data_IF_843736374730
#
_entry.id   IF_843736374730
#
_cell.length_a   1.000
_cell.length_b   1.000
_cell.length_c   1.000
_cell.angle_alpha   90.00
_cell.angle_beta   90.00
_cell.angle_gamma   90.00
#
_symmetry.space_group_name_H-M   'P 1'
#
loop_
_entity.id
_entity.type
_entity.pdbx_description
1 polymer ?
#
# COMPACT_ATOMS: atom_id res chain seq x y z
N UNK A 1 -5.91 -9.66 -45.63
CA UNK A 1 -4.64 -9.01 -44.92
C UNK A 1 -5.32 -8.40 -43.93
N UNK A 2 -5.41 -8.66 -42.05
CA UNK A 2 -5.75 -7.89 -41.10
C UNK A 2 -5.30 -6.89 -40.90
N UNK A 3 -5.51 -5.75 -40.63
CA UNK A 3 -5.01 -4.14 -40.19
C UNK A 3 -4.40 -4.79 -38.72
N UNK A 4 -3.10 -3.83 -38.63
CA UNK A 4 -2.02 -3.69 -37.45
C UNK A 4 -3.06 -3.53 -36.24
N UNK A 5 -4.47 -2.76 -36.75
CA UNK A 5 -5.63 -2.71 -35.20
C UNK A 5 -6.16 -3.87 -34.97
N UNK A 6 -6.56 -4.65 -36.31
CA UNK A 6 -7.29 -6.06 -35.52
C UNK A 6 -6.13 -6.87 -34.97
N UNK A 7 -4.94 -7.41 -35.14
CA UNK A 7 -4.11 -8.05 -33.94
C UNK A 7 -4.25 -7.34 -32.68
N UNK A 8 -3.90 -5.84 -32.18
CA UNK A 8 -4.35 -5.50 -31.13
C UNK A 8 -5.69 -5.84 -30.58
N UNK A 9 -6.58 -6.06 -31.23
CA UNK A 9 -7.90 -6.10 -30.84
C UNK A 9 -8.02 -7.52 -30.16
N UNK A 10 -7.64 -8.58 -31.14
CA UNK A 10 -7.23 -9.82 -30.32
C UNK A 10 -6.77 -10.11 -28.98
N UNK A 11 -5.65 -9.22 -29.38
CA UNK A 11 -4.60 -9.49 -28.34
C UNK A 11 -5.05 -8.81 -26.95
N UNK A 12 -6.05 -7.93 -27.18
CA UNK A 12 -6.92 -7.44 -25.82
C UNK A 12 -7.96 -8.30 -25.58
N UNK A 13 -8.69 -9.15 -26.41
CA UNK A 13 -10.01 -9.68 -26.16
C UNK A 13 -9.17 -11.16 -25.64
N UNK A 14 -8.15 -11.57 -25.91
CA UNK A 14 -7.46 -12.71 -25.44
C UNK A 14 -6.92 -12.50 -23.95
N UNK A 15 -6.15 -10.96 -23.54
CA UNK A 15 -5.89 -10.35 -22.28
C UNK A 15 -7.11 -10.43 -20.96
N UNK A 16 -8.37 -10.15 -21.45
CA UNK A 16 -9.58 -10.38 -20.82
C UNK A 16 -9.82 -11.61 -20.33
N UNK A 17 -9.93 -12.33 -21.49
CA UNK A 17 -10.43 -13.77 -20.67
C UNK A 17 -9.09 -14.46 -19.85
N UNK A 18 -7.93 -14.09 -19.92
CA UNK A 18 -6.82 -14.38 -18.85
C UNK A 18 -6.69 -13.73 -17.50
N UNK A 19 -7.32 -12.52 -17.74
CA UNK A 19 -7.57 -12.18 -15.91
C UNK A 19 -8.85 -12.70 -15.22
N UNK A 20 -9.03 -13.54 -15.26
CA UNK A 20 -9.93 -14.52 -14.49
C UNK A 20 -9.71 -14.33 -13.29
N UNK A 21 -10.77 -13.50 -13.02
CA UNK A 21 -10.85 -13.13 -10.86
C UNK A 21 -10.14 -11.76 -10.78
N UNK A 22 -9.37 -10.87 -11.37
CA UNK A 22 -9.66 -9.52 -11.48
C UNK A 22 -10.58 -8.95 -11.74
N UNK A 23 -11.14 -7.43 -10.84
CA UNK A 23 -12.14 -6.57 -11.45
C UNK A 23 -11.68 -6.10 -12.68
N UNK A 24 -12.79 -6.17 -13.67
CA UNK A 24 -13.20 -5.96 -15.12
C UNK A 24 -11.98 -4.29 -14.87
N UNK A 25 -11.50 -3.90 -16.12
CA UNK A 25 -10.52 -2.83 -16.02
C UNK A 25 -11.68 -1.49 -16.12
N UNK A 26 -12.84 -1.53 -16.36
CA UNK A 26 -13.99 -0.61 -15.82
C UNK A 26 -14.43 -0.29 -14.79
N UNK A 27 -13.93 -1.00 -13.50
CA UNK A 27 -13.39 -1.05 -11.99
C UNK A 27 -12.58 -0.37 -11.70
N UNK A 28 -11.68 -0.45 -12.87
CA UNK A 28 -10.06 0.54 -11.90
C UNK A 28 -9.64 1.52 -12.72
N UNK A 29 -10.60 2.15 -13.79
CA UNK A 29 -10.77 3.34 -14.48
C UNK A 29 -11.48 4.34 -14.01
N UNK A 30 -12.53 3.86 -13.43
CA UNK A 30 -13.62 5.18 -12.92
C UNK A 30 -13.40 5.72 -11.70
N UNK A 31 -12.37 6.36 -11.60
CA UNK A 31 -11.42 7.37 -10.26
C UNK A 31 -12.78 8.96 -10.26
N UNK A 32 -13.74 7.91 -10.18
CA UNK A 32 -14.99 8.97 -9.78
C UNK A 32 -15.13 9.02 -8.45
N UNK A 33 -14.70 7.81 -7.70
CA UNK A 33 -14.45 8.06 -6.11
C UNK A 33 -12.87 8.78 -5.88
N UNK A 34 -11.86 8.95 -6.58
CA UNK A 34 -11.06 9.58 -6.63
C UNK A 34 -11.53 11.34 -6.38
N UNK A 35 -12.80 11.74 -6.61
CA UNK A 35 -12.77 13.32 -6.77
C UNK A 35 -13.53 13.18 -5.35
N UNK A 36 -14.34 12.45 -4.72
CA UNK A 36 -15.19 12.68 -3.53
C UNK A 36 -14.70 12.77 -2.59
N UNK A 37 -13.15 12.54 -2.35
CA UNK A 37 -12.82 12.54 -1.32
C UNK A 37 -12.26 13.65 -0.85
N UNK A 38 -12.66 14.37 0.47
CA UNK A 38 -12.16 15.31 0.64
C UNK A 38 -11.06 15.33 1.50
N UNK A 39 -10.32 16.51 1.14
CA UNK A 39 -8.96 16.41 1.81
C UNK A 39 -8.82 16.91 3.53
N UNK A 40 -7.90 16.22 4.10
CA UNK A 40 -8.58 16.15 5.38
C UNK A 40 -7.71 17.32 5.92
N UNK A 41 -8.52 18.50 6.79
CA UNK A 41 -8.43 19.34 7.30
C UNK A 41 -7.24 18.88 8.77
N UNK A 42 -6.94 17.94 9.34
CA UNK A 42 -6.29 17.55 10.32
C UNK A 42 -4.73 18.19 9.93
N UNK A 43 -4.07 18.83 11.52
CA UNK A 43 -2.77 19.05 10.74
C UNK A 43 -1.49 17.75 11.08
N UNK A 44 -0.64 18.09 10.78
CA UNK A 44 0.64 17.19 11.01
C UNK A 44 0.57 16.53 12.21
N UNK A 45 0.62 17.16 13.09
CA UNK A 45 0.75 16.74 14.76
C UNK A 45 -0.22 16.32 14.90
N UNK A 46 -1.26 16.16 14.49
CA UNK A 46 -2.73 15.30 14.75
C UNK A 46 -2.14 14.10 14.33
N UNK A 47 -2.08 14.59 13.04
CA UNK A 47 -2.10 12.83 12.19
C UNK A 47 -1.08 12.17 12.97
N UNK A 48 -0.20 12.93 13.16
CA UNK A 48 1.13 11.63 13.59
C UNK A 48 1.29 11.45 15.47
N UNK A 49 0.00 11.98 16.09
CA UNK A 49 0.34 11.72 17.56
C UNK A 49 -0.71 10.58 17.91
N UNK A 50 0.53 9.63 18.28
CA UNK A 50 0.56 8.32 18.76
C UNK A 50 -0.79 8.46 19.86
N UNK A 51 -1.35 9.23 20.71
CA UNK A 51 -2.14 9.32 21.82
C UNK A 51 -3.61 9.99 21.42
N UNK A 52 -4.04 10.39 20.26
CA UNK A 52 -5.25 10.81 19.42
C UNK A 52 -6.27 9.62 19.90
N UNK A 53 -7.10 10.04 20.26
CA UNK A 53 -8.84 9.24 20.60
C UNK A 53 -8.66 8.48 19.73
N UNK A 54 -8.66 8.44 18.07
CA UNK A 54 -8.89 7.43 17.25
C UNK A 54 -7.75 6.23 16.94
N UNK A 55 -6.76 6.98 17.52
CA UNK A 55 -5.82 5.63 17.59
C UNK A 55 -5.10 5.22 18.78
N UNK A 56 -6.10 5.22 19.99
CA UNK A 56 -5.93 4.58 20.78
C UNK A 56 -7.04 3.78 20.29
N UNK A 57 -8.19 3.96 19.91
CA UNK A 57 -9.52 3.18 19.72
C UNK A 57 -9.32 1.81 18.68
N UNK A 58 -7.95 2.58 17.39
CA UNK A 58 -7.31 1.27 16.28
C UNK A 58 -6.55 0.16 17.56
N UNK A 59 -6.08 0.70 18.39
CA UNK A 59 -5.39 0.01 19.28
C UNK A 59 -6.03 -1.29 20.41
N UNK A 60 -7.36 -0.26 20.67
CA UNK A 60 -7.84 -1.35 21.14
C UNK A 60 -8.98 -2.59 20.83
N UNK A 61 -9.25 -1.87 19.65
CA UNK A 61 -10.17 -2.64 18.43
C UNK A 61 -9.62 -4.05 18.06
N UNK A 62 -8.58 -4.25 17.60
CA UNK A 62 -7.52 -4.97 17.62
C UNK A 62 -6.41 -5.63 18.36
N UNK A 63 -6.40 -6.85 19.02
CA UNK A 63 -5.34 -7.30 19.73
C UNK A 63 -3.64 -7.46 19.27
N UNK A 64 -2.85 -7.16 19.79
CA UNK A 64 -1.45 -7.65 19.35
C UNK A 64 -1.07 -8.78 18.61
N UNK A 65 -2.31 -10.08 18.98
CA UNK A 65 -1.80 -11.39 18.78
C UNK A 65 -2.88 -11.83 17.58
N UNK A 66 -4.11 -10.88 17.42
CA UNK A 66 -5.20 -10.42 16.33
C UNK A 66 -4.40 -10.11 15.04
N UNK A 67 -3.51 -8.80 15.40
CA UNK A 67 -2.85 -8.57 14.37
C UNK A 67 -1.34 -9.13 13.37
N UNK A 68 -1.16 -9.93 14.79
CA UNK A 68 0.26 -10.82 14.14
C UNK A 68 -0.55 -12.25 13.18
N UNK A 69 -1.61 -12.33 14.04
CA UNK A 69 -2.91 -13.73 12.21
C UNK A 69 -2.56 -13.51 11.52
N UNK A 70 -2.53 -12.12 11.07
CA UNK A 70 -3.54 -12.10 9.77
C UNK A 70 -1.92 -11.81 8.76
N UNK A 71 -1.89 -12.74 7.76
CA UNK A 71 -0.72 -12.57 6.54
C UNK A 71 -0.54 -11.65 6.04
N UNK A 72 0.76 -12.03 5.59
CA UNK A 72 1.15 -10.46 5.11
C UNK A 72 0.43 -10.48 3.12
N UNK A 73 -0.07 -9.60 3.02
CA UNK A 73 -0.75 -9.69 1.79
C UNK A 73 0.42 -9.69 0.46
N UNK A 74 0.48 -10.29 -0.24
CA UNK A 74 0.67 -10.52 -1.79
C UNK A 74 0.58 -9.27 -2.78
N UNK A 75 1.43 -8.89 -3.09
CA UNK A 75 1.68 -7.74 -4.36
C UNK A 75 0.49 -8.52 -5.32
N UNK A 76 -0.19 -7.84 -6.00
CA UNK A 76 -0.69 -8.51 -7.33
C UNK A 76 0.54 -8.29 -8.57
N UNK A 77 0.61 -9.06 -9.33
CA UNK A 77 1.50 -8.85 -10.57
C UNK A 77 1.13 -8.97 -11.90
N UNK A 78 1.73 -8.65 -12.70
CA UNK A 78 0.69 -8.86 -14.38
C UNK A 78 1.07 -10.25 -14.48
N UNK A 79 0.92 -11.11 -15.45
CA UNK A 79 1.10 -12.39 -15.80
C UNK A 79 2.17 -12.71 -16.06
N UNK A 80 3.24 -13.77 -15.95
CA UNK A 80 4.51 -13.65 -16.72
C UNK A 80 4.20 -14.08 -17.79
N UNK A 81 3.79 -14.44 -18.75
CA UNK A 81 3.43 -14.25 -20.48
C UNK A 81 3.47 -13.55 -20.70
N UNK A 82 1.98 -12.26 -20.29
CA UNK A 82 1.56 -11.10 -20.86
C UNK A 82 2.95 -10.06 -20.41
N UNK A 83 3.77 -9.99 -19.31
CA UNK A 83 4.65 -8.95 -18.57
C UNK A 83 5.78 -8.88 -19.94
N UNK A 84 5.60 -10.11 -20.61
CA UNK A 84 7.30 -10.85 -21.49
C UNK A 84 6.69 -9.58 -22.84
N UNK A 85 5.61 -9.39 -23.06
CA UNK A 85 5.11 -8.60 -24.66
C UNK A 85 4.99 -7.04 -24.41
N UNK A 86 4.78 -6.71 -22.85
CA UNK A 86 5.23 -5.19 -22.67
C UNK A 86 6.04 -4.63 -21.96
N UNK A 87 6.61 -3.09 -23.06
CA UNK A 87 7.38 -2.50 -21.71
C UNK A 87 7.02 -1.47 -21.31
N UNK A 88 5.85 -0.91 -21.30
CA UNK A 88 5.52 0.33 -20.51
C UNK A 88 4.45 -0.43 -19.30
N UNK A 89 4.10 -0.89 -19.20
CA UNK A 89 3.32 -1.07 -17.82
C UNK A 89 3.68 -1.81 -16.57
N UNK A 90 3.16 -1.28 -15.52
CA UNK A 90 4.23 -1.63 -14.43
C UNK A 90 3.95 -3.56 -14.30
N UNK A 91 4.51 -4.40 -13.87
CA UNK A 91 4.66 -5.46 -13.48
C UNK A 91 3.54 -5.53 -12.16
N UNK A 92 4.08 -4.86 -10.93
CA UNK A 92 3.47 -4.96 -10.33
C UNK A 92 2.72 -3.76 -9.71
N UNK A 93 1.22 -4.62 -10.04
CA UNK A 93 -0.15 -4.06 -9.73
C UNK A 93 -0.28 -2.64 -8.89
N UNK A 94 0.05 -2.59 -7.94
CA UNK A 94 -0.42 -2.17 -6.35
C UNK A 94 -1.58 -2.56 -5.77
N UNK A 95 -1.42 -2.44 -3.93
CA UNK A 95 -2.73 -2.95 -3.48
C UNK A 95 -4.25 -2.56 -3.95
N UNK A 96 -5.36 -3.11 -4.00
CA UNK A 96 -6.56 -2.03 -3.84
C UNK A 96 -6.83 -1.78 -2.13
N UNK A 97 -7.90 -0.64 -2.00
CA UNK A 97 -7.95 -0.41 -0.82
C UNK A 97 -8.05 -1.41 0.06
N UNK A 98 -8.76 -2.43 0.19
CA UNK A 98 -8.94 -3.88 0.94
C UNK A 98 -7.98 -4.38 1.10
N UNK A 99 -7.25 -4.34 0.44
CA UNK A 99 -5.50 -4.77 0.66
C UNK A 99 -4.89 -4.13 1.52
N UNK A 100 -4.69 -2.84 1.18
CA UNK A 100 -4.11 -1.96 2.36
C UNK A 100 -4.70 -1.62 3.23
N UNK A 101 -5.76 -1.76 3.44
CA UNK A 101 -6.28 -2.03 4.83
C UNK A 101 -5.91 -3.15 5.97
N UNK A 102 -6.42 -4.42 4.98
CA UNK A 102 -5.85 -5.54 5.31
C UNK A 102 -4.48 -5.68 5.90
N UNK A 103 -3.60 -5.19 5.38
CA UNK A 103 -1.78 -4.82 5.60
C UNK A 103 -2.07 -4.25 7.11
N UNK A 104 -2.17 -3.00 6.84
CA UNK A 104 -2.30 -2.16 7.82
C UNK A 104 -3.00 -2.39 9.31
N UNK A 105 -3.57 -3.41 8.87
CA UNK A 105 -3.98 -3.78 10.44
C UNK A 105 -2.62 -5.29 10.79
N UNK A 106 -2.07 -5.21 10.47
CA UNK A 106 -0.75 -5.92 10.93
C UNK A 106 0.16 -5.31 11.58
N UNK A 107 0.38 -3.66 11.28
CA UNK A 107 1.02 -2.84 12.07
C UNK A 107 0.46 -2.65 13.42
N UNK A 108 1.54 -2.97 14.52
CA UNK A 108 1.72 -3.19 16.39
C UNK A 108 1.18 -1.50 16.85
N UNK A 109 1.65 -0.34 15.64
CA UNK A 109 1.58 0.79 16.48
C UNK A 109 2.62 0.84 17.78
N UNK A 110 4.12 0.46 17.27
CA UNK A 110 5.01 0.11 18.49
C UNK A 110 5.20 1.77 18.98
N UNK A 111 5.44 1.63 20.40
CA UNK A 111 6.08 3.53 20.83
C UNK A 111 7.33 3.74 20.43
N UNK A 112 8.12 2.72 20.25
CA UNK A 112 9.41 3.13 19.45
C UNK A 112 9.93 2.03 18.71
N UNK A 113 9.34 3.07 17.32
CA UNK A 113 9.38 2.24 15.87
C UNK A 113 10.54 1.58 15.40
N UNK A 114 11.17 1.15 15.20
CA UNK A 114 12.46 0.75 14.72
C UNK A 114 12.51 1.26 13.34
N UNK A 115 11.38 0.98 12.69
CA UNK A 115 10.98 1.08 11.45
C UNK A 115 11.44 2.38 10.97
N UNK A 116 10.88 3.23 11.31
CA UNK A 116 11.10 4.81 11.43
C UNK A 116 12.67 5.03 11.59
N UNK A 117 13.66 4.61 12.25
CA UNK A 117 14.90 4.94 12.44
C UNK A 117 15.38 4.02 10.98
N UNK A 118 14.82 3.35 10.82
CA UNK A 118 15.32 2.41 9.16
C UNK A 118 14.93 3.14 8.11
N UNK A 119 14.03 3.73 7.96
CA UNK A 119 13.61 4.83 6.97
C UNK A 119 15.14 5.98 6.67
N UNK A 120 15.80 6.38 5.44
CA UNK A 120 16.50 7.50 5.49
C UNK A 120 16.59 8.69 5.21
N UNK A 121 14.52 9.02 5.44
CA UNK A 121 14.15 10.24 5.30
C UNK A 121 12.86 10.23 6.88
N UNK A 122 13.37 9.17 7.80
CA UNK A 122 12.67 9.13 8.90
C UNK A 122 11.19 9.14 8.46
N UNK A 123 10.37 8.49 7.78
CA UNK A 123 9.30 8.54 7.82
C UNK A 123 8.15 7.96 8.73
N UNK A 124 6.77 8.70 9.36
CA UNK A 124 6.40 8.85 10.43
C UNK A 124 5.71 7.35 10.28
N UNK A 125 6.45 6.16 9.75
CA UNK A 125 5.93 4.96 9.74
C UNK A 125 4.43 4.51 9.96
N UNK A 126 4.58 4.72 11.34
CA UNK A 126 3.26 3.69 12.28
C UNK A 126 1.96 4.84 12.01
N UNK A 127 2.23 5.84 11.68
CA UNK A 127 1.42 6.95 11.86
C UNK A 127 0.51 7.05 10.45
N UNK A 128 1.06 6.72 9.21
CA UNK A 128 0.74 6.27 7.71
C UNK A 128 0.24 5.70 7.79
N UNK A 129 0.36 4.19 8.13
CA UNK A 129 0.11 3.22 8.59
C UNK A 129 -1.62 2.89 9.20
N UNK A 130 -1.79 3.74 10.49
CA UNK A 130 -2.54 3.61 11.01
C UNK A 130 -3.60 4.96 10.47
N UNK A 131 -2.93 5.80 9.20
CA UNK A 131 -3.93 6.69 8.76
C UNK A 131 -5.00 5.71 7.61
N UNK A 132 -4.30 4.77 6.90
CA UNK A 132 -4.17 3.82 6.06
C UNK A 132 -5.47 3.14 6.62
N UNK A 133 -5.31 2.38 7.77
CA UNK A 133 -6.02 1.24 8.70
C UNK A 133 -7.45 1.79 9.31
N UNK A 134 -7.67 3.15 9.59
CA UNK A 134 -8.84 3.70 9.68
C UNK A 134 -9.43 4.83 8.24
N UNK A 135 -9.08 4.65 6.79
CA UNK A 135 -9.38 4.45 6.01
C UNK A 135 -9.43 6.08 4.98
N UNK A 136 -8.62 6.69 6.39
CA UNK A 136 -8.07 8.25 5.91
C UNK A 136 -6.67 8.29 4.94
N UNK A 137 -7.14 7.57 3.29
CA UNK A 137 -6.03 7.38 2.58
C UNK A 137 -5.07 9.43 1.98
N UNK A 138 -6.01 9.82 2.10
CA UNK A 138 -5.60 10.89 1.63
C UNK A 138 -4.33 11.89 2.85
N UNK A 139 -5.34 11.66 4.84
CA UNK A 139 -4.44 11.88 5.86
C UNK A 139 -3.26 10.97 5.36
N UNK A 140 -3.04 9.47 5.26
CA UNK A 140 -1.79 9.04 5.30
C UNK A 140 -0.83 9.55 4.31
N UNK A 141 -1.52 10.10 2.60
CA UNK A 141 -0.10 10.67 2.08
C UNK A 141 0.22 11.74 2.23
N UNK A 142 -0.58 12.99 3.21
CA UNK A 142 -0.09 14.03 3.79
C UNK A 142 1.00 13.37 5.31
N UNK A 143 0.88 12.31 5.71
CA UNK A 143 1.79 12.16 6.68
C UNK A 143 3.46 11.76 6.02
N UNK A 144 3.23 10.84 4.89
CA UNK A 144 4.01 10.19 3.74
C UNK A 144 5.06 11.82 3.88
N UNK A 145 4.04 12.52 2.58
CA UNK A 145 4.75 13.92 1.98
C UNK A 145 5.66 15.00 3.05
N UNK A 146 5.05 14.64 4.46
CA UNK A 146 5.92 15.89 5.12
C UNK A 146 7.61 15.65 5.71
N UNK A 147 7.56 14.64 5.57
CA UNK A 147 9.62 14.29 5.10
C UNK A 147 9.89 13.96 3.45
N UNK A 148 9.08 12.94 2.78
CA UNK A 148 9.32 12.18 1.87
C UNK A 148 8.65 13.36 0.74
N UNK A 149 9.48 13.69 -0.13
CA UNK A 149 9.00 14.36 -1.64
C UNK A 149 8.56 13.54 -2.33
N UNK A 150 8.95 12.52 -2.77
CA UNK A 150 8.24 11.68 -3.69
C UNK A 150 7.91 9.86 -3.23
N UNK A 151 7.07 9.79 -1.98
CA UNK A 151 6.96 8.88 -2.12
C UNK A 151 6.10 7.40 -2.88
N UNK A 152 5.78 8.07 -3.77
CA UNK A 152 5.20 6.95 -5.06
C UNK A 152 6.39 6.36 -5.45
N UNK A 153 7.63 7.08 -5.57
CA UNK A 153 9.11 6.80 -6.56
C UNK A 153 9.58 5.88 -5.28
N UNK A 154 9.63 6.24 -3.88
CA UNK A 154 10.02 5.33 -2.52
C UNK A 154 9.42 4.20 -2.75
N UNK A 155 8.01 4.18 -2.81
CA UNK A 155 7.12 2.81 -2.65
C UNK A 155 7.57 1.67 -3.82
N UNK A 156 8.27 2.27 -4.60
CA UNK A 156 8.91 1.20 -5.87
C UNK A 156 10.39 1.06 -6.19
N UNK A 157 11.09 1.84 -5.63
CA UNK A 157 12.34 1.22 -6.10
C UNK A 157 13.37 1.43 -4.05
N UNK A 158 12.43 2.07 -2.77
CA UNK A 158 13.53 1.69 -2.05
C UNK A 158 13.96 0.16 -1.97
N UNK A 159 14.94 -0.34 -1.15
CA UNK A 159 15.40 -1.60 -0.53
C UNK A 159 14.43 -1.42 0.65
N UNK A 160 13.09 -1.61 1.16
CA UNK A 160 12.55 -1.59 2.15
C UNK A 160 12.87 -3.04 2.93
N UNK A 161 13.44 -4.14 2.61
CA UNK A 161 13.64 -5.41 3.31
C UNK A 161 14.83 -4.95 3.40
N UNK A 162 16.13 -3.91 3.26
CA UNK A 162 16.91 -3.98 3.95
C UNK A 162 16.74 -2.44 5.04
N UNK A 163 15.90 -1.83 4.70
CA UNK A 163 15.69 -0.47 5.35
C UNK A 163 14.92 -1.02 6.26
N UNK A 164 13.64 -0.18 6.23
CA UNK A 164 12.20 -0.34 7.20
C UNK A 164 11.83 -1.28 7.27
N UNK A 165 11.69 -2.44 6.28
CA UNK A 165 10.78 -3.77 6.74
C UNK A 165 11.58 -4.30 7.43
N UNK A 166 13.35 -4.56 7.33
CA UNK A 166 14.54 -5.01 8.47
C UNK A 166 14.15 -4.69 9.51
N UNK A 167 13.59 -3.49 9.79
CA UNK A 167 13.41 -3.41 11.25
C UNK A 167 12.19 -3.65 11.96
N UNK A 168 10.91 -4.04 11.30
CA UNK A 168 9.78 -3.95 11.71
C UNK A 168 10.03 -5.35 13.22
N UNK A 169 9.38 -4.82 14.01
CA UNK A 169 9.30 -5.88 15.30
C UNK A 169 8.62 -7.33 14.88
N UNK A 170 7.96 -7.45 13.54
CA UNK A 170 7.39 -8.71 13.28
C UNK A 170 8.04 -9.92 12.90
N UNK A 171 9.66 -9.30 12.35
CA UNK A 171 10.81 -10.08 12.28
C UNK A 171 11.30 -10.96 13.78
N UNK A 172 11.34 -9.84 14.54
CA UNK A 172 11.59 -10.59 15.90
C UNK A 172 11.07 -11.68 16.26
N UNK A 173 9.75 -11.89 15.91
CA UNK A 173 8.57 -12.92 16.16
C UNK A 173 8.36 -13.93 15.81
N UNK A 174 9.54 -14.06 14.61
CA UNK A 174 9.67 -14.87 13.35
C UNK A 174 8.40 -14.69 12.17
N UNK A 175 7.88 -13.64 12.16
CA UNK A 175 6.66 -13.35 11.28
C UNK A 175 7.15 -12.18 10.16
N UNK A 176 6.60 -11.99 9.14
CA UNK A 176 7.55 -11.39 7.68
C UNK A 176 6.73 -10.15 8.69
N UNK A 177 7.44 -9.24 8.12
CA UNK A 177 7.83 -7.78 8.37
C UNK A 177 6.40 -7.31 7.73
N UNK A 178 5.69 -5.78 8.62
CA UNK A 178 4.28 -5.18 7.56
C UNK A 178 5.07 -5.10 6.22
N UNK A 179 4.05 -5.06 5.27
CA UNK A 179 4.36 -4.61 3.72
C UNK A 179 4.73 -2.89 3.55
N UNK A 180 5.57 -2.66 4.28
CA UNK A 180 5.41 -0.82 4.54
C UNK A 180 6.03 -0.15 3.16
N UNK A 181 6.58 -0.68 2.19
CA UNK A 181 6.80 -0.41 0.79
C UNK A 181 5.76 -0.22 -0.12
N UNK A 182 4.83 -1.70 0.17
CA UNK A 182 3.54 -1.56 -0.85
C UNK A 182 2.67 -0.67 -0.16
N UNK A 183 2.69 -0.14 0.89
CA UNK A 183 1.62 0.57 1.56
C UNK A 183 1.89 2.05 1.06
N UNK A 184 3.27 2.00 1.33
CA UNK A 184 3.72 3.70 0.69
C UNK A 184 3.10 4.22 -0.89
N UNK A 185 3.70 2.90 -1.50
CA UNK A 185 2.75 2.82 -3.23
C UNK A 185 1.60 3.20 -3.21
N UNK A 186 0.55 2.53 -2.52
CA UNK A 186 -0.51 2.36 -2.59
C UNK A 186 -0.96 3.85 -2.74
#
# INVERSE_FOLDING_TARGET
>A
MGTFRDAEREEMEHYEEHLGGFAKQEELHTCETCMDVEPTTETIEELTNRDSEWRKELRAAMKPAERKAIERVTMPELDPVYRATTRTEEVNQGLTKQMAVREAHRCLDCGKPACVEGCPVNINIPSFIKNIERGQFLAAAKVLKSTSALPAVCGRVCPQEKQCESKCIHLKMNEPAVAIGYLERF
#
